data_IF_741104862171
#
_entry.id   IF_741104862171
#
_cell.length_a   1.000
_cell.length_b   1.000
_cell.length_c   1.000
_cell.angle_alpha   90.00
_cell.angle_beta   90.00
_cell.angle_gamma   90.00
#
_symmetry.space_group_name_H-M   'P 1'
#
loop_
_entity.id
_entity.type
_entity.pdbx_description
1 polymer ?
#
# COMPACT_ATOMS: atom_id res chain seq x y z
N UNK A 1 -0.06 -10.64 10.17
CA UNK A 1 -0.84 -11.42 9.10
C UNK A 1 -2.04 -11.13 8.66
N UNK A 2 -3.00 -10.01 9.10
CA UNK A 2 -3.85 -9.34 8.43
C UNK A 2 -3.40 -8.25 7.51
N UNK A 3 -2.53 -7.58 8.44
CA UNK A 3 -1.57 -6.52 8.06
C UNK A 3 -1.26 -6.35 6.88
N UNK A 4 0.03 -7.09 6.50
CA UNK A 4 0.29 -7.51 5.64
C UNK A 4 -0.36 -7.54 4.17
N UNK A 5 -1.61 -8.28 3.81
CA UNK A 5 -2.36 -7.85 2.87
C UNK A 5 -2.88 -6.77 2.58
N UNK A 6 -3.57 -6.27 3.72
CA UNK A 6 -4.16 -4.97 3.65
C UNK A 6 -3.02 -3.88 3.19
N UNK A 7 -1.92 -3.73 3.48
CA UNK A 7 -1.11 -2.84 2.79
C UNK A 7 -1.20 -3.45 1.35
N UNK A 8 -1.04 -4.52 1.34
CA UNK A 8 -1.09 -5.19 0.02
C UNK A 8 -1.50 -4.60 -1.26
N UNK A 9 -2.67 -4.74 -0.55
CA UNK A 9 -3.51 -4.32 -1.53
C UNK A 9 -3.92 -2.86 -1.92
N UNK A 10 -3.70 -2.18 -0.68
CA UNK A 10 -3.24 -0.29 -0.71
C UNK A 10 -2.31 -0.04 -1.63
N UNK A 11 -0.83 -0.83 -1.79
CA UNK A 11 0.45 -0.61 -2.41
C UNK A 11 -0.38 -0.80 -3.82
N UNK A 12 -1.15 -2.19 -4.35
CA UNK A 12 -1.82 -2.24 -5.36
C UNK A 12 -2.68 -0.98 -5.79
N UNK A 13 -3.14 -0.18 -5.34
CA UNK A 13 -4.26 0.99 -5.97
C UNK A 13 -3.66 1.65 -5.69
N UNK A 14 -2.40 2.32 -4.88
CA UNK A 14 -1.32 3.40 -5.36
C UNK A 14 -0.58 3.09 -6.83
N UNK A 15 -1.08 1.79 -7.29
CA UNK A 15 -0.28 1.79 -8.61
C UNK A 15 1.54 1.28 -8.29
N UNK A 16 1.85 1.03 -7.06
CA UNK A 16 3.35 0.77 -6.20
C UNK A 16 3.48 -0.49 -6.30
N UNK A 17 3.15 -1.70 -6.40
CA UNK A 17 2.83 -3.20 -6.19
C UNK A 17 1.70 -4.11 -7.33
N UNK A 18 2.22 -4.80 -7.25
CA UNK A 18 1.33 -6.12 -8.21
C UNK A 18 0.02 -6.22 -7.28
N UNK A 19 -0.84 -6.63 -7.73
CA UNK A 19 -1.90 -7.19 -7.48
C UNK A 19 -1.40 -8.60 -6.19
N UNK A 20 -2.14 -8.26 -4.74
CA UNK A 20 -1.44 -9.43 -4.18
C UNK A 20 -2.19 -10.79 -3.87
N UNK A 21 -0.98 -11.70 -4.36
CA UNK A 21 -0.57 -13.51 -4.28
C UNK A 21 -2.48 -13.44 -3.68
N UNK A 22 -3.49 -14.48 -3.91
CA UNK A 22 -4.19 -15.03 -3.26
C UNK A 22 -3.73 -16.17 -2.49
N UNK A 23 -4.37 -16.51 -1.62
CA UNK A 23 -4.03 -17.92 -0.53
C UNK A 23 -3.63 -19.11 -1.32
N UNK A 24 -4.12 -19.80 -2.30
CA UNK A 24 -3.74 -21.04 -2.55
C UNK A 24 -2.71 -21.07 -3.89
N UNK A 25 -2.40 -19.72 -3.97
CA UNK A 25 -0.67 -19.12 -5.31
C UNK A 25 -0.04 -19.30 -3.82
N UNK A 26 -0.08 -18.75 -2.68
CA UNK A 26 1.33 -18.40 -1.13
C UNK A 26 1.28 -19.92 -0.67
N UNK A 27 0.06 -20.69 -0.13
CA UNK A 27 0.27 -21.70 0.36
C UNK A 27 -0.97 -22.84 -0.57
N UNK A 28 -0.12 -22.84 -1.71
CA UNK A 28 -1.20 -24.30 -2.32
C UNK A 28 -1.80 -25.19 -1.24
N UNK A 29 -2.99 -25.96 -1.58
CA UNK A 29 -4.12 -26.50 -0.92
C UNK A 29 -3.29 -28.14 -1.48
N UNK A 30 -3.05 -28.14 -2.87
CA UNK A 30 -2.58 -29.46 -3.28
C UNK A 30 -1.31 -29.22 -4.07
N UNK A 31 0.03 -30.29 -3.97
CA UNK A 31 1.80 -30.38 -4.16
C UNK A 31 1.03 -31.03 -5.61
N UNK A 32 0.54 -30.73 -6.30
CA UNK A 32 0.51 -31.28 -8.14
C UNK A 32 0.80 -30.41 -8.89
N UNK A 33 1.61 -30.97 -9.76
CA UNK A 33 2.49 -30.38 -10.91
C UNK A 33 1.86 -28.77 -11.52
N UNK A 34 0.32 -28.81 -11.59
CA UNK A 34 -0.65 -27.85 -12.13
C UNK A 34 -0.47 -26.90 -11.03
N UNK A 35 -1.20 -27.25 -10.10
CA UNK A 35 -1.11 -26.15 -9.23
C UNK A 35 0.30 -25.70 -8.66
N UNK A 36 1.26 -25.92 -8.52
CA UNK A 36 2.63 -25.83 -8.63
C UNK A 36 3.24 -24.77 -9.42
N UNK A 37 3.04 -24.90 -10.53
CA UNK A 37 3.19 -24.51 -12.14
C UNK A 37 2.29 -22.87 -11.76
N UNK A 38 0.91 -23.25 -11.81
CA UNK A 38 -0.33 -22.14 -11.69
C UNK A 38 0.63 -21.02 -10.77
N UNK A 39 0.84 -21.56 -9.18
CA UNK A 39 0.89 -20.47 -8.13
C UNK A 39 2.53 -20.02 -8.84
N UNK A 40 3.74 -20.91 -9.18
CA UNK A 40 4.77 -20.20 -9.87
C UNK A 40 5.03 -19.38 -11.00
N UNK A 41 4.32 -18.95 -11.96
CA UNK A 41 3.09 -18.63 -12.73
C UNK A 41 3.08 -17.23 -12.68
N UNK A 42 1.69 -17.25 -11.49
CA UNK A 42 1.36 -15.79 -10.84
C UNK A 42 2.65 -14.74 -9.93
N UNK A 43 3.84 -16.28 -9.31
CA UNK A 43 4.84 -14.97 -8.75
C UNK A 43 5.23 -14.68 -9.29
N UNK A 44 6.16 -15.30 -11.07
CA UNK A 44 6.66 -14.70 -11.80
C UNK A 44 6.06 -13.23 -12.42
N UNK A 45 4.84 -13.24 -12.65
CA UNK A 45 4.04 -12.53 -13.07
C UNK A 45 4.20 -11.35 -12.25
N UNK A 46 3.74 -11.51 -11.01
CA UNK A 46 4.34 -10.76 -10.11
C UNK A 46 5.31 -9.45 -9.71
N UNK A 47 5.90 -10.49 -9.72
CA UNK A 47 7.76 -9.92 -9.91
C UNK A 47 8.08 -8.90 -11.41
N UNK A 48 7.74 -9.41 -12.36
CA UNK A 48 8.07 -9.12 -13.66
C UNK A 48 7.43 -7.39 -13.41
N UNK A 49 5.99 -7.45 -12.71
CA UNK A 49 4.93 -6.24 -12.73
C UNK A 49 6.09 -5.30 -11.46
N UNK A 50 6.33 -5.77 -10.89
CA UNK A 50 7.16 -5.00 -9.64
C UNK A 50 8.29 -4.25 -9.88
N UNK A 51 9.19 -5.17 -11.00
CA UNK A 51 10.09 -4.09 -11.84
C UNK A 51 10.44 -3.46 -12.83
N UNK A 52 8.46 -3.26 -12.64
CA UNK A 52 7.68 -2.36 -14.12
C UNK A 52 8.69 -1.45 -13.91
N UNK A 53 9.00 -0.30 -15.32
CA UNK A 53 8.94 1.09 -15.14
C UNK A 53 8.31 2.04 -14.56
N UNK A 54 6.69 1.40 -14.57
CA UNK A 54 5.05 1.80 -14.15
C UNK A 54 5.48 2.03 -12.87
N UNK A 55 5.51 1.01 -12.21
CA UNK A 55 5.52 0.95 -10.75
C UNK A 55 6.64 1.75 -10.29
N UNK A 56 7.88 1.64 -10.87
CA UNK A 56 8.79 2.71 -10.44
C UNK A 56 8.44 4.32 -10.65
N UNK A 57 7.88 4.57 -11.03
CA UNK A 57 7.46 5.97 -11.82
C UNK A 57 6.51 6.40 -11.17
N UNK A 58 5.43 5.62 -10.93
CA UNK A 58 4.15 5.94 -9.58
C UNK A 58 4.68 6.12 -8.09
N UNK A 59 6.05 5.43 -7.77
CA UNK A 59 6.47 5.42 -6.73
C UNK A 59 7.15 6.75 -6.39
N UNK A 60 7.82 6.87 -7.57
CA UNK A 60 8.57 8.29 -7.72
C UNK A 60 7.79 9.64 -7.68
N UNK A 61 7.05 9.33 -8.59
CA UNK A 61 5.62 10.57 -8.22
C UNK A 61 5.03 10.99 -7.01
N UNK A 62 4.54 9.50 -6.40
CA UNK A 62 3.83 9.44 -4.73
C UNK A 62 5.36 10.48 -3.52
N UNK A 63 6.42 9.64 -3.99
CA UNK A 63 7.36 9.65 -2.76
C UNK A 63 7.16 11.41 -3.42
N UNK A 64 7.24 12.27 -3.99
CA UNK A 64 7.29 13.48 -4.74
C UNK A 64 6.63 14.61 -4.06
N UNK A 65 5.27 13.77 -3.99
CA UNK A 65 4.36 14.48 -2.95
C UNK A 65 4.00 14.68 -1.60
N UNK A 66 4.40 13.23 -1.28
CA UNK A 66 4.73 13.15 0.06
C UNK A 66 5.74 13.97 0.79
N UNK A 67 6.95 14.12 -0.11
CA UNK A 67 7.95 14.92 0.23
C UNK A 67 7.89 16.44 0.15
N UNK A 68 6.77 17.10 -0.05
CA UNK A 68 6.24 18.59 -0.45
C UNK A 68 5.13 18.44 0.57
N UNK A 69 4.58 17.82 1.16
CA UNK A 69 3.07 17.95 2.02
C UNK A 69 3.81 17.46 3.62
N UNK A 70 3.51 18.89 4.24
CA UNK A 70 3.72 18.37 5.94
C UNK A 70 2.07 18.11 6.39
N UNK A 71 1.49 16.78 6.50
CA UNK A 71 0.17 16.69 7.03
C UNK A 71 0.40 16.66 8.27
N UNK A 72 1.51 16.44 9.11
CA UNK A 72 1.34 16.41 10.65
C UNK A 72 1.59 18.11 11.24
N UNK A 73 2.36 18.40 10.49
CA UNK A 73 2.04 19.75 10.95
C UNK A 73 0.93 20.52 10.82
N UNK A 74 0.20 19.97 9.68
CA UNK A 74 -0.96 21.06 9.10
C UNK A 74 -2.19 20.41 10.01
N UNK A 75 -2.30 18.71 10.52
CA UNK A 75 -3.09 18.24 11.24
C UNK A 75 -3.25 18.73 13.09
N UNK A 76 -1.48 19.00 13.63
CA UNK A 76 -1.36 19.43 14.79
C UNK A 76 -1.51 20.80 14.59
N UNK A 77 -1.81 21.76 14.12
CA UNK A 77 -2.46 23.19 13.73
C UNK A 77 -3.83 23.30 14.40
N UNK A 78 -4.51 22.24 13.35
CA UNK A 78 -5.74 22.73 13.62
C UNK A 78 -6.48 21.64 14.54
N UNK A 79 -5.60 20.72 15.18
CA UNK A 79 -6.12 20.54 16.81
C UNK A 79 -5.70 22.12 17.95
N UNK A 80 -4.25 22.51 17.53
CA UNK A 80 -4.34 23.51 18.55
C UNK A 80 -5.60 24.28 17.95
N UNK A 81 -5.97 24.66 17.18
CA UNK A 81 -6.92 25.74 16.63
C UNK A 81 -7.94 25.53 17.70
N UNK A 82 -8.70 24.30 17.28
CA UNK A 82 -10.07 23.53 17.74
C UNK A 82 -10.15 23.79 19.27
N UNK A 83 -8.67 23.42 20.41
CA UNK A 83 -8.73 23.43 21.43
C UNK A 83 -8.56 24.55 21.91
N UNK A 84 -8.18 25.60 21.26
CA UNK A 84 -8.04 27.02 21.77
C UNK A 84 -9.50 27.67 21.17
N UNK A 85 -10.10 27.34 20.44
CA UNK A 85 -11.73 27.68 20.34
C UNK A 85 -12.62 27.25 21.41
N UNK A 86 -12.42 25.90 21.68
CA UNK A 86 -13.07 25.40 22.62
C UNK A 86 -12.82 25.90 24.38
N UNK A 87 -11.75 26.09 24.49
CA UNK A 87 -11.86 26.71 25.94
C UNK A 87 -12.05 28.34 26.31
N UNK A 88 -12.32 28.59 24.82
CA UNK A 88 -12.85 30.55 24.53
C UNK A 88 -14.60 30.37 24.72
N UNK A 89 -14.91 29.31 24.73
CA UNK A 89 -16.37 29.25 24.64
C UNK A 89 -16.70 28.72 25.96
N UNK A 90 -15.83 28.29 27.25
CA UNK A 90 -16.21 28.04 28.50
C UNK A 90 -15.97 28.92 29.30
N UNK A 91 -15.22 30.25 29.52
CA UNK A 91 -15.18 31.12 29.87
C UNK A 91 -15.59 32.21 29.88
#
# INVERSE_FOLDING_TARGET
MLDQFYWAERMFWLGVSPEPLKRHQLLPDEDDEITIKEAAGALTTAISYALSSQVKSNALQISRRLASEDGVQEAVRMLKASIASQLSKEG
#
